data_IF_151296716183
#
_entry.id   IF_151296716183
#
_cell.length_a   1.000
_cell.length_b   1.000
_cell.length_c   1.000
_cell.angle_alpha   90.00
_cell.angle_beta   90.00
_cell.angle_gamma   90.00
#
_symmetry.space_group_name_H-M   'P 1'
#
loop_
_entity.id
_entity.type
_entity.pdbx_description
1 polymer ?
#
# COMPACT_ATOMS: atom_id res chain seq x y z
N UNK A 1 -49.89 1.96 17.53
CA UNK A 1 -49.28 0.29 17.38
C UNK A 1 -47.94 0.66 16.84
N UNK A 2 -47.02 -0.48 17.50
CA UNK A 2 -45.51 -0.62 17.24
C UNK A 2 -45.51 -1.28 16.08
N UNK A 3 -45.27 -0.56 14.99
CA UNK A 3 -44.61 -0.74 13.69
C UNK A 3 -42.94 -1.58 13.73
N UNK A 4 -42.19 -1.96 15.08
CA UNK A 4 -41.46 -2.01 15.22
C UNK A 4 -40.85 -3.48 15.16
N UNK A 5 -41.53 -4.79 14.81
CA UNK A 5 -40.73 -5.91 14.34
C UNK A 5 -40.48 -6.23 13.08
N UNK A 6 -40.52 -5.34 11.97
CA UNK A 6 -40.04 -5.25 10.74
C UNK A 6 -38.76 -4.48 10.85
N UNK A 7 -38.65 -3.48 11.15
CA UNK A 7 -37.11 -3.06 11.59
C UNK A 7 -36.28 -3.79 12.14
N UNK A 8 -36.65 -4.65 13.05
CA UNK A 8 -35.67 -4.77 14.31
C UNK A 8 -34.98 -6.83 13.73
N UNK A 9 -36.28 -7.04 12.74
CA UNK A 9 -35.92 -8.38 12.08
C UNK A 9 -35.13 -7.88 10.77
N UNK A 10 -35.13 -6.68 10.07
CA UNK A 10 -34.34 -6.51 8.99
C UNK A 10 -32.69 -6.15 9.52
N UNK A 11 -32.63 -5.59 10.32
CA UNK A 11 -31.38 -5.11 11.35
C UNK A 11 -30.92 -6.34 11.35
N UNK A 12 -31.76 -7.19 12.33
CA UNK A 12 -31.09 -9.18 12.71
C UNK A 12 -30.82 -9.46 11.08
N UNK A 13 -31.46 -9.31 10.34
CA UNK A 13 -31.37 -9.89 8.97
C UNK A 13 -29.84 -10.02 8.58
N UNK A 14 -30.18 -8.30 8.37
CA UNK A 14 -28.43 -7.54 7.60
C UNK A 14 -27.36 -8.04 8.62
N UNK A 15 -27.66 -7.87 9.94
CA UNK A 15 -26.22 -7.61 10.82
C UNK A 15 -26.17 -9.43 10.57
N UNK A 16 -26.82 -10.40 10.43
CA UNK A 16 -26.36 -11.61 10.62
C UNK A 16 -25.47 -12.11 9.16
N UNK A 17 -26.03 -11.01 7.91
CA UNK A 17 -25.76 -11.28 6.85
C UNK A 17 -24.37 -10.79 6.60
N UNK A 18 -24.31 -9.49 7.32
CA UNK A 18 -22.98 -8.76 7.11
C UNK A 18 -21.73 -9.12 8.06
N UNK A 19 -22.34 -10.15 8.77
CA UNK A 19 -21.63 -10.59 10.12
C UNK A 19 -20.72 -11.31 9.83
N UNK A 20 -21.38 -12.54 9.07
CA UNK A 20 -20.76 -13.56 8.42
C UNK A 20 -19.86 -13.08 6.60
N UNK A 21 -20.83 -12.31 6.42
CA UNK A 21 -20.48 -12.17 5.05
C UNK A 21 -19.15 -11.19 4.82
N UNK A 22 -19.05 -9.77 5.56
CA UNK A 22 -17.36 -9.18 4.99
C UNK A 22 -16.33 -9.94 5.91
N UNK A 23 -16.62 -10.50 6.85
CA UNK A 23 -15.40 -11.58 7.73
C UNK A 23 -14.80 -12.71 5.82
N UNK A 24 -15.98 -13.24 5.38
CA UNK A 24 -15.72 -14.31 4.37
C UNK A 24 -15.11 -13.54 3.04
N UNK A 25 -15.61 -12.50 2.52
CA UNK A 25 -15.33 -11.93 1.70
C UNK A 25 -13.92 -10.86 2.03
N UNK A 26 -13.61 -10.23 3.00
CA UNK A 26 -12.01 -10.22 3.17
C UNK A 26 -11.10 -11.36 3.07
N UNK A 27 -12.05 -12.18 3.88
CA UNK A 27 -10.83 -13.34 3.73
C UNK A 27 -10.13 -13.95 2.23
N UNK A 28 -11.61 -13.89 1.34
CA UNK A 28 -11.43 -14.53 0.15
C UNK A 28 -10.40 -13.06 -0.72
N UNK A 29 -10.31 -12.26 -0.51
CA UNK A 29 -10.04 -10.81 -1.30
C UNK A 29 -8.38 -11.11 -0.77
N UNK A 30 -8.06 -11.20 0.87
CA UNK A 30 -6.66 -11.24 1.02
C UNK A 30 -5.68 -12.30 0.28
N UNK A 31 -6.80 -13.41 0.48
CA UNK A 31 -6.33 -15.35 -0.06
C UNK A 31 -6.20 -14.70 -1.67
N UNK A 32 -7.11 -13.83 -2.61
CA UNK A 32 -6.27 -14.03 -3.87
C UNK A 32 -5.44 -12.88 -4.17
N UNK A 33 -5.51 -12.08 -3.55
CA UNK A 33 -4.40 -10.52 -3.29
C UNK A 33 -3.02 -11.41 -2.90
N UNK A 34 -2.82 -12.75 -1.62
CA UNK A 34 -1.46 -13.67 -1.75
C UNK A 34 -1.19 -14.29 -2.53
N UNK A 35 -2.54 -15.05 -3.48
CA UNK A 35 -2.37 -15.60 -3.65
C UNK A 35 -2.09 -15.12 -5.59
N UNK A 36 -2.29 -14.11 -6.20
CA UNK A 36 -1.81 -13.47 -6.88
C UNK A 36 -0.17 -12.86 -6.91
N UNK A 37 -0.18 -12.43 -5.49
CA UNK A 37 1.21 -11.86 -5.61
C UNK A 37 2.27 -13.00 -5.12
N UNK A 38 2.15 -14.07 -4.87
CA UNK A 38 3.17 -15.35 -4.96
C UNK A 38 3.33 -16.04 -5.84
N UNK A 39 2.57 -15.41 -6.98
CA UNK A 39 3.30 -15.84 -8.88
C UNK A 39 4.09 -15.14 -8.91
N UNK A 40 4.72 -14.34 -8.53
CA UNK A 40 5.99 -13.66 -8.74
C UNK A 40 7.19 -14.42 -8.34
N UNK A 41 8.18 -14.60 -9.25
CA UNK A 41 9.46 -15.67 -8.51
C UNK A 41 10.49 -14.55 -7.29
N UNK A 42 10.54 -15.58 -6.71
CA UNK A 42 11.31 -15.07 -5.22
C UNK A 42 11.10 -14.35 -4.37
N UNK A 43 9.21 -14.24 -4.24
CA UNK A 43 8.51 -13.65 -2.98
C UNK A 43 8.39 -14.14 -2.06
N UNK A 44 9.07 -13.69 -0.63
CA UNK A 44 8.85 -14.48 0.33
C UNK A 44 6.93 -14.17 0.60
N UNK A 45 6.42 -15.17 1.26
CA UNK A 45 4.69 -14.88 1.18
C UNK A 45 4.94 -13.73 2.92
N UNK A 46 5.34 -14.16 3.38
CA UNK A 46 5.78 -13.43 5.12
C UNK A 46 5.86 -11.79 4.78
N UNK A 47 6.92 -11.44 4.12
CA UNK A 47 7.05 -9.94 3.64
C UNK A 47 5.74 -9.58 2.83
N UNK A 48 4.65 -9.91 2.02
CA UNK A 48 3.85 -9.10 1.20
C UNK A 48 2.73 -9.51 1.98
N UNK A 49 2.69 -10.28 3.12
CA UNK A 49 1.79 -10.33 4.14
C UNK A 49 1.70 -9.23 5.11
N UNK A 50 3.12 -8.98 5.24
CA UNK A 50 3.45 -8.05 6.11
C UNK A 50 3.27 -6.09 5.48
N UNK A 51 3.83 -6.38 4.81
CA UNK A 51 3.07 -5.03 3.67
C UNK A 51 1.98 -5.22 3.70
N UNK A 52 1.06 -6.26 2.84
CA UNK A 52 -0.67 -6.09 3.32
C UNK A 52 -1.10 -5.15 4.27
N UNK A 53 -0.70 -5.71 6.04
CA UNK A 53 -0.79 -5.28 6.93
C UNK A 53 -0.61 -3.79 7.06
N UNK A 54 0.79 -3.36 6.93
CA UNK A 54 0.92 -1.94 6.83
C UNK A 54 0.19 -1.39 6.09
N UNK A 55 -0.25 -1.87 5.02
CA UNK A 55 -1.00 -0.52 3.89
C UNK A 55 -2.75 -0.83 4.51
N UNK A 56 -3.04 -1.71 5.34
CA UNK A 56 -4.41 -1.90 5.80
C UNK A 56 -4.28 -0.55 7.01
N UNK A 57 -3.51 -1.10 7.78
CA UNK A 57 -3.36 -0.10 8.90
C UNK A 57 -3.07 1.45 8.21
N UNK A 58 -2.50 1.78 7.14
CA UNK A 58 -2.40 3.45 6.87
C UNK A 58 -3.56 3.49 6.17
N UNK A 59 -4.39 2.47 5.80
CA UNK A 59 -5.63 2.95 5.14
C UNK A 59 -6.96 3.09 6.38
N UNK A 60 -6.92 2.06 7.11
CA UNK A 60 -7.82 2.90 8.51
C UNK A 60 -6.66 4.06 9.41
N UNK A 61 -5.52 4.65 9.15
CA UNK A 61 -5.44 5.40 9.42
C UNK A 61 -6.05 6.97 8.52
N UNK A 62 -5.88 6.99 7.39
CA UNK A 62 -6.92 7.81 6.41
C UNK A 62 -8.41 7.99 6.83
N UNK A 63 -8.99 6.92 7.24
CA UNK A 63 -10.03 6.89 7.44
C UNK A 63 -10.28 7.21 8.72
N UNK A 64 -9.52 7.42 9.99
CA UNK A 64 -9.66 8.13 11.16
C UNK A 64 -9.47 9.54 10.93
N UNK A 65 -8.54 9.88 9.74
CA UNK A 65 -7.72 11.43 9.59
C UNK A 65 -9.27 12.02 9.02
N UNK A 66 -9.78 10.77 8.56
CA UNK A 66 -10.98 11.82 7.32
C UNK A 66 -12.67 11.58 8.82
N UNK A 67 -12.82 11.03 9.02
CA UNK A 67 -13.90 10.96 10.23
C UNK A 67 -13.34 12.24 10.87
N UNK A 68 -12.17 12.30 11.62
CA UNK A 68 -11.83 13.51 12.65
C UNK A 68 -12.24 14.90 11.51
N UNK A 69 -12.07 14.97 10.26
CA UNK A 69 -12.00 16.11 9.34
C UNK A 69 -12.92 16.56 8.92
N UNK A 70 -13.80 15.65 8.59
CA UNK A 70 -14.93 16.15 7.63
C UNK A 70 -15.94 16.93 8.36
N UNK A 71 -16.45 16.25 9.56
CA UNK A 71 -17.47 16.84 10.27
C UNK A 71 -16.96 17.98 10.60
N UNK A 72 -15.90 18.46 10.82
CA UNK A 72 -15.43 19.24 11.48
C UNK A 72 -15.25 20.27 10.37
N UNK A 73 -14.90 19.96 9.37
CA UNK A 73 -14.97 21.35 8.63
C UNK A 73 -16.67 21.16 7.87
N UNK A 74 -17.58 19.87 7.86
CA UNK A 74 -18.94 20.54 7.08
C UNK A 74 -19.49 21.61 8.13
N UNK A 75 -19.35 21.51 9.73
CA UNK A 75 -19.63 22.05 10.61
C UNK A 75 -19.39 23.14 10.28
N UNK A 76 -17.39 24.15 10.26
CA UNK A 76 -17.86 25.26 10.31
C UNK A 76 -18.15 26.19 8.53
N UNK A 77 -18.25 25.62 7.84
CA UNK A 77 -18.80 26.25 7.01
C UNK A 77 -20.62 26.13 6.81
N UNK A 78 -20.95 24.88 7.79
CA UNK A 78 -22.83 24.95 8.14
C UNK A 78 -22.78 26.73 8.99
N UNK A 79 -22.01 27.22 9.91
CA UNK A 79 -21.79 27.78 10.74
C UNK A 79 -22.44 27.26 12.21
N UNK A 80 -22.21 25.95 12.15
CA UNK A 80 -22.81 24.97 13.31
C UNK A 80 -21.42 25.38 14.17
N UNK A 81 -22.13 25.59 15.61
CA UNK A 81 -21.03 25.22 16.84
C UNK A 81 -21.12 24.28 17.14
N UNK A 82 -19.96 23.43 16.90
CA UNK A 82 -19.35 21.84 17.73
C UNK A 82 -19.15 22.57 19.07
N UNK A 83 -19.62 21.83 19.89
CA UNK A 83 -19.34 21.66 21.34
C UNK A 83 -17.76 21.68 21.53
N UNK A 84 -16.96 22.26 22.42
CA UNK A 84 -15.96 22.32 22.84
C UNK A 84 -15.24 20.82 22.95
N UNK A 85 -15.73 19.44 23.50
CA UNK A 85 -15.45 18.38 23.96
C UNK A 85 -15.87 17.96 22.44
N UNK A 86 -15.96 17.97 21.61
CA UNK A 86 -16.87 17.39 20.35
C UNK A 86 -15.66 17.68 19.60
N UNK A 87 -15.43 18.87 19.38
CA UNK A 87 -13.92 19.51 18.23
C UNK A 87 -12.91 18.65 19.32
N UNK A 88 -12.59 19.19 19.92
CA UNK A 88 -11.16 18.07 21.05
C UNK A 88 -11.06 16.88 20.93
N UNK A 89 -12.48 15.71 20.75
CA UNK A 89 -12.33 14.44 20.53
C UNK A 89 -12.15 14.12 18.77
N UNK A 90 -12.71 14.75 17.81
CA UNK A 90 -12.61 14.94 16.40
C UNK A 90 -11.01 14.82 16.27
N UNK A 91 -10.14 15.91 17.08
CA UNK A 91 -9.03 16.47 16.71
C UNK A 91 -8.14 15.23 17.44
N UNK A 92 -8.58 14.61 18.50
CA UNK A 92 -7.69 13.44 18.85
C UNK A 92 -8.01 11.80 17.77
N UNK A 93 -9.23 11.92 17.40
CA UNK A 93 -9.19 11.14 16.28
C UNK A 93 -8.48 11.11 15.33
N UNK A 94 -7.95 12.75 14.78
CA UNK A 94 -7.58 13.03 13.68
C UNK A 94 -6.38 12.77 14.05
N UNK A 95 -5.49 13.24 15.13
CA UNK A 95 -3.92 13.28 15.28
C UNK A 95 -3.56 11.43 15.79
N UNK A 96 -4.97 11.01 16.31
CA UNK A 96 -4.42 9.36 16.42
C UNK A 96 -3.98 8.44 15.22
N UNK A 97 -5.40 8.92 14.15
CA UNK A 97 -5.28 8.48 12.79
C UNK A 97 -4.03 9.05 11.72
N UNK A 98 -3.66 10.25 12.09
CA UNK A 98 -2.48 10.83 11.73
C UNK A 98 -0.92 10.31 11.82
N UNK A 99 -1.14 9.89 13.53
CA UNK A 99 0.03 9.32 14.12
C UNK A 99 0.26 7.34 13.73
N UNK A 100 -0.94 6.87 13.04
CA UNK A 100 -1.24 5.35 13.25
C UNK A 100 -0.92 5.73 11.83
N UNK A 101 -0.95 6.04 10.32
CA UNK A 101 -0.90 6.55 9.54
C UNK A 101 0.99 6.53 9.22
N UNK A 102 1.85 7.73 10.19
CA UNK A 102 3.02 8.21 9.62
C UNK A 102 3.76 6.97 10.76
N UNK A 103 3.26 5.96 11.55
CA UNK A 103 4.20 4.95 11.91
C UNK A 103 4.23 3.71 11.19
N UNK A 104 2.94 3.28 10.19
CA UNK A 104 2.65 2.49 9.41
C UNK A 104 3.76 2.74 7.97
N UNK A 105 3.66 3.65 7.68
CA UNK A 105 4.51 4.20 6.63
C UNK A 105 6.29 4.47 6.76
N UNK A 106 6.80 4.40 7.52
CA UNK A 106 7.73 4.26 8.43
C UNK A 106 8.37 2.69 8.32
N UNK A 107 7.35 1.98 8.76
CA UNK A 107 7.18 0.35 8.48
C UNK A 107 7.16 -0.27 7.30
N UNK A 108 6.86 0.29 6.27
CA UNK A 108 6.66 0.08 4.93
C UNK A 108 7.94 -0.08 4.40
N UNK A 109 8.44 1.51 4.53
CA UNK A 109 10.35 1.32 4.23
C UNK A 109 10.91 0.57 4.13
N UNK A 110 11.08 -0.20 5.50
CA UNK A 110 11.55 -0.99 5.76
C UNK A 110 12.01 -2.46 4.95
N UNK A 111 10.70 -2.31 4.08
CA UNK A 111 10.55 -4.12 3.42
C UNK A 111 10.47 -3.52 2.17
N UNK A 112 11.92 -4.78 1.53
CA UNK A 112 12.48 -4.65 0.20
C UNK A 112 11.32 -4.36 -0.70
N UNK A 113 11.38 -3.59 -2.22
CA UNK A 113 10.41 -3.34 -2.74
C UNK A 113 9.75 -4.08 -3.73
N UNK A 114 10.41 -5.67 -4.21
CA UNK A 114 9.89 -6.28 -4.72
C UNK A 114 8.78 -7.33 -4.04
N UNK A 115 8.46 -7.06 -2.79
CA UNK A 115 7.60 -7.64 -1.47
C UNK A 115 6.57 -6.27 -1.52
N UNK A 116 6.67 -5.27 -2.06
CA UNK A 116 5.96 -3.73 -1.45
C UNK A 116 4.89 -3.55 -2.67
N UNK A 117 5.51 -3.75 -3.82
CA UNK A 117 4.75 -3.65 -5.47
C UNK A 117 3.29 -4.21 -5.42
N UNK A 118 3.07 -4.90 -5.19
CA UNK A 118 1.46 -5.96 -5.87
C UNK A 118 0.51 -5.21 -4.53
N UNK A 119 1.04 -5.06 -3.02
CA UNK A 119 -0.19 -4.16 -2.05
C UNK A 119 0.32 -2.60 -2.32
N UNK A 120 0.84 -2.12 -3.09
CA UNK A 120 1.20 -1.08 -3.34
C UNK A 120 -0.17 -0.45 -4.25
N UNK A 121 0.39 -1.13 -5.25
CA UNK A 121 -0.92 -1.01 -6.61
C UNK A 121 -2.37 -1.42 -5.82
N UNK A 122 -2.43 -1.89 -5.60
CA UNK A 122 -3.51 -2.51 -5.06
C UNK A 122 -4.41 -1.68 -4.28
N UNK A 123 -3.45 -0.76 -3.10
CA UNK A 123 -3.53 0.01 -2.15
C UNK A 123 -4.37 1.41 -3.46
N UNK A 124 -3.25 2.13 -4.05
CA UNK A 124 -3.29 3.19 -5.00
C UNK A 124 -5.08 2.66 -5.90
N UNK A 125 -5.14 2.08 -6.22
CA UNK A 125 -6.27 1.65 -6.92
C UNK A 125 -7.58 1.60 -6.02
N UNK A 126 -7.53 1.02 -5.06
CA UNK A 126 -8.40 0.93 -4.30
C UNK A 126 -8.74 2.47 -3.79
N UNK A 127 -7.81 3.74 -3.35
CA UNK A 127 -8.48 4.96 -3.55
C UNK A 127 -8.63 5.96 -4.41
N UNK A 128 -8.36 5.37 -5.52
CA UNK A 128 -8.68 5.60 -6.64
C UNK A 128 -10.33 5.31 -7.43
N UNK A 129 -10.40 3.99 -6.57
CA UNK A 129 -12.58 3.21 -6.86
C UNK A 129 -13.11 4.35 -6.13
N UNK A 130 -12.74 4.58 -4.81
CA UNK A 130 -13.34 4.98 -3.91
C UNK A 130 -13.20 6.79 -4.13
N UNK A 131 -12.43 7.48 -4.75
CA UNK A 131 -12.21 8.48 -4.84
C UNK A 131 -13.54 9.01 -6.22
N UNK A 132 -13.49 8.11 -7.32
CA UNK A 132 -14.44 7.68 -8.79
C UNK A 132 -15.83 7.52 -7.30
N UNK A 133 -15.47 6.61 -6.84
CA UNK A 133 -17.26 6.10 -6.47
C UNK A 133 -18.06 7.35 -5.80
N UNK A 134 -17.01 8.08 -4.96
CA UNK A 134 -17.56 9.13 -4.06
C UNK A 134 -18.09 10.21 -5.72
N UNK A 135 -17.16 10.75 -6.13
CA UNK A 135 -17.43 12.06 -7.05
C UNK A 135 -18.68 11.49 -8.19
N UNK A 136 -19.24 9.64 -8.24
CA UNK A 136 -20.02 9.44 -8.93
C UNK A 136 -21.17 9.96 -8.45
N UNK A 137 -21.14 9.25 -6.95
CA UNK A 137 -22.11 8.94 -6.16
C UNK A 137 -22.54 10.25 -6.10
N UNK A 138 -21.57 11.23 -5.18
CA UNK A 138 -22.55 12.79 -4.69
C UNK A 138 -22.77 13.50 -6.42
N UNK A 139 -22.58 13.74 -7.47
CA UNK A 139 -22.85 13.87 -8.28
C UNK A 139 -24.31 13.36 -8.94
N UNK A 140 -24.43 12.17 -8.70
CA UNK A 140 -26.01 12.09 -8.92
C UNK A 140 -26.61 12.38 -7.68
N UNK A 141 -26.20 11.84 -6.52
CA UNK A 141 -26.86 12.57 -5.12
C UNK A 141 -27.46 14.33 -5.88
N UNK A 142 -26.43 15.42 -6.58
CA UNK A 142 -26.86 16.59 -6.68
C UNK A 142 -27.64 16.67 -7.93
N UNK A 143 -27.29 15.53 -9.01
CA UNK A 143 -29.03 15.79 -9.86
C UNK A 143 -30.10 14.96 -9.55
N UNK A 144 -30.46 14.04 -8.72
CA UNK A 144 -30.92 14.34 -7.87
C UNK A 144 -31.86 14.90 -7.28
N UNK A 145 -31.05 15.97 -6.29
CA UNK A 145 -31.78 16.89 -5.88
C UNK A 145 -31.83 17.68 -6.75
N UNK A 146 -31.37 18.52 -7.23
CA UNK A 146 -32.09 18.67 -8.44
C UNK A 146 -33.36 18.81 -9.57
N UNK A 147 -33.90 17.50 -9.62
CA UNK A 147 -35.13 16.80 -10.57
C UNK A 147 -36.22 16.76 -9.20
N UNK A 148 -35.34 16.01 -7.80
CA UNK A 148 -36.95 16.71 -7.23
C UNK A 148 -37.29 17.71 -6.78
N UNK A 149 -36.66 19.11 -6.64
CA UNK A 149 -37.22 20.34 -6.23
C UNK A 149 -36.02 20.42 -5.49
N UNK A 150 -34.75 22.01 -5.09
CA UNK A 150 -34.20 22.55 -4.66
C UNK A 150 -34.88 22.71 -2.65
N UNK A 151 -34.08 21.47 -2.03
CA UNK A 151 -34.71 21.68 -0.76
C UNK A 151 -34.67 23.52 -0.05
N UNK A 152 -35.56 23.66 1.00
CA UNK A 152 -35.70 24.72 1.44
C UNK A 152 -34.38 25.00 2.78
N UNK A 153 -33.96 23.90 2.80
CA UNK A 153 -32.88 23.67 3.84
C UNK A 153 -31.85 24.39 3.42
N UNK A 154 -31.28 26.26 4.46
CA UNK A 154 -30.12 26.97 4.27
C UNK A 154 -29.10 25.83 4.03
N UNK A 155 -28.22 25.87 3.22
CA UNK A 155 -26.90 25.25 3.54
C UNK A 155 -26.82 23.60 2.75
N UNK A 156 -27.89 23.14 2.15
CA UNK A 156 -28.00 21.95 1.81
C UNK A 156 -26.87 21.16 0.58
N UNK A 157 -26.61 22.34 -0.17
CA UNK A 157 -25.16 22.30 -1.57
C UNK A 157 -23.85 22.20 -0.60
N UNK A 158 -24.01 22.57 0.70
CA UNK A 158 -22.37 22.61 1.09
C UNK A 158 -22.04 21.36 0.76
N UNK A 159 -22.40 20.12 1.38
CA UNK A 159 -22.61 18.84 1.95
C UNK A 159 -21.94 18.40 0.48
N UNK A 160 -22.72 18.14 -0.42
CA UNK A 160 -22.43 17.75 -1.83
C UNK A 160 -20.74 18.22 -2.52
N UNK A 161 -20.95 19.83 -2.08
CA UNK A 161 -20.10 20.38 -2.83
C UNK A 161 -18.01 19.84 -1.97
N UNK A 162 -18.76 19.83 -0.92
CA UNK A 162 -17.08 19.77 0.19
C UNK A 162 -17.10 17.61 -0.06
N UNK A 163 -17.91 17.10 -0.56
CA UNK A 163 -17.67 15.47 -0.88
C UNK A 163 -17.39 15.55 -1.94
N UNK A 164 -17.92 16.32 -3.29
CA UNK A 164 -17.17 16.57 -4.40
C UNK A 164 -15.60 16.63 -4.39
N UNK A 165 -15.33 17.93 -3.76
CA UNK A 165 -13.89 18.04 -3.56
C UNK A 165 -13.22 17.11 -2.92
N UNK A 166 -13.52 16.59 -1.90
CA UNK A 166 -12.90 15.35 -1.03
C UNK A 166 -12.87 14.37 -2.23
N UNK A 167 -13.77 14.12 -3.27
CA UNK A 167 -13.49 12.76 -3.70
C UNK A 167 -12.66 13.09 -5.12
N UNK A 168 -12.70 14.39 -5.53
CA UNK A 168 -11.97 15.18 -6.32
C UNK A 168 -10.30 15.16 -5.90
N UNK A 169 -10.33 15.34 -4.35
CA UNK A 169 -8.83 14.90 -3.80
C UNK A 169 -8.05 13.85 -3.71
N UNK A 170 -8.94 12.73 -3.54
CA UNK A 170 -9.09 11.24 -4.09
C UNK A 170 -8.66 10.91 -5.07
N UNK A 171 -8.98 11.55 -6.08
CA UNK A 171 -8.67 11.28 -7.19
C UNK A 171 -7.58 11.98 -7.78
N UNK A 172 -7.33 12.84 -7.55
CA UNK A 172 -6.04 13.95 -7.51
C UNK A 172 -4.52 13.27 -7.12
N UNK A 173 -4.98 13.00 -5.58
CA UNK A 173 -3.71 12.17 -5.05
C UNK A 173 -3.74 10.97 -5.73
N UNK A 174 -4.23 10.45 -6.59
CA UNK A 174 -3.73 8.83 -6.98
C UNK A 174 -3.29 8.83 -8.17
N UNK A 175 -3.29 9.91 -8.89
CA UNK A 175 -3.12 9.62 -10.37
C UNK A 175 -1.74 9.23 -10.56
N UNK A 176 -1.97 8.35 -11.07
CA UNK A 176 -0.84 7.63 -12.11
C UNK A 176 0.27 8.58 -12.35
N UNK A 177 1.58 8.48 -12.04
CA UNK A 177 2.79 9.39 -12.83
C UNK A 177 3.24 7.91 -14.02
N UNK A 178 3.62 8.78 -15.36
CA UNK A 178 3.70 8.44 -16.20
C UNK A 178 4.74 7.02 -16.83
N UNK A 179 5.04 6.48 -15.71
CA UNK A 179 6.04 5.70 -15.35
C UNK A 179 5.03 4.61 -15.05
N UNK A 180 3.83 4.13 -14.52
CA UNK A 180 3.68 3.23 -14.40
C UNK A 180 2.86 1.95 -15.79
N UNK A 181 2.21 3.38 -16.82
CA UNK A 181 2.59 2.87 -17.75
C UNK A 181 3.51 1.67 -18.50
N UNK A 182 4.93 1.41 -17.97
CA UNK A 182 5.36 0.82 -18.52
C UNK A 182 5.39 -0.74 -17.79
N UNK A 183 5.08 -0.75 -16.70
CA UNK A 183 4.83 -2.39 -15.79
C UNK A 183 3.81 -2.47 -16.53
N UNK A 184 2.70 -2.35 -17.21
CA UNK A 184 1.66 -2.76 -17.36
C UNK A 184 1.61 -3.44 -18.56
N UNK A 185 2.12 -2.38 -19.85
CA UNK A 185 2.89 -2.34 -21.10
C UNK A 185 4.07 -4.27 -21.21
N UNK A 186 4.98 -4.16 -20.33
CA UNK A 186 5.84 -4.82 -19.74
C UNK A 186 5.16 -6.35 -19.00
N UNK A 187 4.40 -6.70 -18.60
CA UNK A 187 3.80 -7.66 -17.92
C UNK A 187 2.41 -8.31 -19.50
N UNK A 188 2.26 -7.34 -19.69
CA UNK A 188 1.26 -7.48 -21.30
C UNK A 188 1.89 -7.71 -22.39
N UNK A 189 3.34 -7.69 -22.66
CA UNK A 189 4.70 -7.33 -23.64
C UNK A 189 5.25 -9.06 -23.30
N UNK A 190 4.85 -9.54 -21.93
CA UNK A 190 5.37 -11.14 -22.02
C UNK A 190 3.89 -11.93 -21.93
N UNK A 191 3.28 -11.71 -22.61
CA UNK A 191 1.92 -12.23 -22.98
C UNK A 191 1.63 -13.52 -24.23
N UNK A 192 3.18 -13.08 -25.16
CA UNK A 192 3.15 -14.13 -26.30
C UNK A 192 4.47 -15.29 -25.76
N UNK A 193 4.22 -16.68 -26.15
CA UNK A 193 4.39 -17.67 -25.96
C UNK A 193 5.42 -18.28 -24.93
N UNK A 194 3.75 -18.82 -24.28
CA UNK A 194 4.02 -19.90 -24.06
C UNK A 194 3.88 -21.11 -25.04
N UNK A 195 5.11 -21.58 -25.57
CA UNK A 195 5.18 -22.84 -26.42
C UNK A 195 6.03 -23.63 -25.35
N UNK A 196 4.84 -24.86 -25.71
CA UNK A 196 5.62 -26.06 -24.99
C UNK A 196 6.46 -26.62 -25.74
N UNK A 197 8.01 -26.49 -25.12
CA UNK A 197 9.03 -27.31 -25.55
C UNK A 197 9.39 -28.13 -24.13
N UNK A 198 9.25 -29.07 -23.79
CA UNK A 198 10.30 -30.31 -23.02
C UNK A 198 11.58 -29.90 -23.54
N UNK A 199 12.55 -29.98 -22.67
CA UNK A 199 13.71 -30.38 -22.46
C UNK A 199 14.43 -30.73 -21.44
N UNK A 200 14.85 -32.11 -20.84
CA UNK A 200 15.33 -32.78 -19.56
C UNK A 200 16.14 -32.28 -19.05
N UNK A 201 16.52 -32.38 -17.61
CA UNK A 201 17.34 -32.11 -16.29
C UNK A 201 18.79 -32.65 -16.91
N UNK A 202 19.57 -31.64 -17.13
CA UNK A 202 21.14 -31.67 -17.01
C UNK A 202 21.76 -31.77 -15.67
N UNK A 203 22.25 -33.41 -15.12
CA UNK A 203 22.94 -33.63 -13.89
C UNK A 203 24.24 -34.17 -14.52
N UNK A 204 25.33 -33.32 -14.06
CA UNK A 204 26.20 -33.90 -13.70
C UNK A 204 27.38 -34.05 -14.99
N UNK A 205 28.60 -33.62 -14.79
CA UNK A 205 29.87 -34.82 -15.04
C UNK A 205 31.21 -33.86 -14.37
N UNK A 206 31.94 -34.47 -13.61
CA UNK A 206 33.02 -34.09 -12.92
C UNK A 206 34.56 -34.28 -13.87
N UNK A 207 34.85 -33.35 -13.66
CA UNK A 207 36.66 -33.30 -14.45
C UNK A 207 37.73 -32.79 -12.68
N UNK A 208 37.97 -33.57 -12.16
CA UNK A 208 39.23 -33.76 -11.78
C UNK A 208 40.34 -34.49 -12.59
N UNK A 209 41.29 -33.35 -12.89
CA UNK A 209 42.51 -34.27 -13.08
C UNK A 209 43.50 -33.27 -12.41
N UNK A 210 44.46 -34.17 -11.78
CA UNK A 210 45.77 -34.00 -11.24
C UNK A 210 46.87 -33.99 -12.18
N UNK A 211 47.66 -33.74 -12.79
CA UNK A 211 48.81 -34.07 -13.19
C UNK A 211 49.81 -32.94 -12.15
N UNK A 212 50.47 -33.09 -11.48
CA UNK A 212 52.01 -34.34 -11.28
C UNK A 212 52.98 -33.49 -11.83
N UNK A 213 53.92 -32.81 -11.17
CA UNK A 213 55.47 -32.70 -10.99
C UNK A 213 56.10 -32.91 -12.03
N UNK A 214 56.87 -31.76 -12.50
CA UNK A 214 58.11 -31.21 -12.24
C UNK A 214 59.44 -30.25 -12.40
N UNK A 215 60.10 -29.88 -11.35
CA UNK A 215 61.18 -29.61 -11.48
C UNK A 215 62.63 -30.12 -11.69
N UNK A 216 63.48 -29.42 -12.66
CA UNK A 216 64.49 -29.55 -11.79
C UNK A 216 65.73 -28.12 -11.89
N UNK A 217 66.21 -26.98 -11.03
CA UNK A 217 67.59 -27.08 -10.63
C UNK A 217 68.18 -26.04 -11.88
N UNK A 218 68.98 -25.41 -11.67
CA UNK A 218 69.98 -25.07 -11.24
C UNK A 218 71.07 -23.53 -11.24
N UNK A 219 71.16 -22.57 -9.94
CA UNK A 219 72.35 -21.81 -9.94
C UNK A 219 73.04 -21.09 -10.97
N UNK A 220 73.48 -19.23 -10.41
CA UNK A 220 74.66 -18.89 -9.68
C UNK A 220 74.09 -17.70 -9.12
N UNK A 221 73.94 -16.79 -7.71
CA UNK A 221 75.01 -16.26 -6.42
C UNK A 221 75.55 -14.88 -7.35
N UNK A 222 75.55 -14.21 -6.48
CA UNK A 222 75.87 -13.94 -5.20
C UNK A 222 75.63 -12.40 -4.44
N UNK A 223 76.12 -12.20 -3.11
CA UNK A 223 76.61 -11.75 -2.56
C UNK A 223 76.42 -10.09 -2.53
N UNK A 224 76.29 -9.01 -1.41
CA UNK A 224 76.27 -9.51 -0.01
C UNK A 224 75.69 -7.96 0.89
N UNK A 225 76.12 -8.17 2.11
CA UNK A 225 75.79 -7.45 3.36
C UNK A 225 75.47 -5.82 3.34
N UNK A 226 75.16 -4.98 4.36
CA UNK A 226 74.68 -5.12 5.78
C UNK A 226 74.06 -3.90 6.31
N UNK A 227 73.50 -3.63 7.20
CA UNK A 227 72.88 -2.68 8.18
C UNK A 227 74.28 -2.22 9.02
N UNK A 228 74.26 -1.08 9.13
CA UNK A 228 73.27 -0.44 10.07
C UNK A 228 72.40 1.19 10.41
N UNK A 229 71.48 1.06 11.45
CA UNK A 229 71.20 2.32 12.17
C UNK A 229 71.93 3.62 12.41
N UNK A 230 70.91 4.49 12.47
CA UNK A 230 70.55 5.78 13.47
C UNK A 230 68.93 6.30 13.41
N UNK A 231 68.29 6.11 14.32
CA UNK A 231 68.33 7.35 15.56
C UNK A 231 68.01 8.61 14.90
N UNK A 232 66.44 8.97 15.58
CA UNK A 232 66.22 10.88 16.28
C UNK A 232 65.36 11.48 15.64
N UNK A 233 64.41 12.14 16.44
CA UNK A 233 64.32 13.65 16.57
C UNK A 233 62.57 13.34 15.87
N UNK A 234 61.36 13.68 16.42
CA UNK A 234 61.12 14.63 17.55
C UNK A 234 60.97 15.57 16.92
N UNK A 235 59.42 16.58 17.16
CA UNK A 235 59.15 17.29 16.49
C UNK A 235 58.39 17.86 15.16
N UNK A 236 57.11 18.43 15.01
CA UNK A 236 56.35 19.42 15.90
C UNK A 236 55.15 18.77 16.19
#
# INVERSE_FOLDING_TARGET
>A
MPDTPLFSAMFSFVGMMYGILVPLTITLVLSTVIGASMLQKDARPREIAQSLFCYLMMSLGVLLMSAGALPTIISVLAGVKLSGATYFTLLIVFSAGGMLFLWNDALVHAIPERSRMVPETIYIYLFRIIGHLLLFLWLLSLVVSMLNGLPEEKGWWIMPIIMIIYGGLFVWCTRPDTDENYFIASCCKKGHMFTTTSCAPKKTINKVVIAKKAAPKKKVATKKKAQPKKVRSKRR
#
